data_IF_611101656336
#
_entry.id   IF_611101656336
#
_cell.length_a   1.000
_cell.length_b   1.000
_cell.length_c   1.000
_cell.angle_alpha   90.00
_cell.angle_beta   90.00
_cell.angle_gamma   90.00
#
_symmetry.space_group_name_H-M   'P 1'
#
loop_
_entity.id
_entity.type
_entity.pdbx_description
1 polymer ?
#
# COMPACT_ATOMS: atom_id res chain seq x y z
N UNK A 1 26.19 9.53 -9.75
CA UNK A 1 26.22 8.32 -9.22
C UNK A 1 26.25 8.89 -7.12
N UNK A 2 25.41 8.35 -6.87
CA UNK A 2 24.64 9.09 -5.46
C UNK A 2 25.55 8.39 -4.46
N UNK A 3 25.78 8.92 -3.22
CA UNK A 3 27.27 8.43 -2.35
C UNK A 3 26.06 7.66 -1.09
N UNK A 4 26.80 6.13 -0.63
CA UNK A 4 26.16 5.44 -0.33
C UNK A 4 25.61 6.03 1.08
N UNK A 5 25.87 7.15 1.78
CA UNK A 5 25.32 7.57 3.18
C UNK A 5 23.87 8.03 2.72
N UNK A 6 23.63 8.27 1.29
CA UNK A 6 21.82 8.90 0.91
C UNK A 6 21.17 7.61 0.88
N UNK A 7 21.65 6.56 0.09
CA UNK A 7 20.72 5.13 0.40
C UNK A 7 20.53 4.88 2.01
N UNK A 8 21.45 4.71 2.71
CA UNK A 8 21.42 4.78 4.00
C UNK A 8 20.59 5.36 5.03
N UNK A 9 19.91 6.37 4.47
CA UNK A 9 19.37 7.35 5.11
C UNK A 9 17.48 7.20 3.93
N UNK A 10 18.09 6.27 3.46
CA UNK A 10 16.44 5.78 2.76
C UNK A 10 16.08 4.20 2.61
N UNK A 11 16.68 4.28 4.15
CA UNK A 11 15.96 2.99 5.27
C UNK A 11 14.33 2.90 4.93
N UNK A 12 13.58 2.01 4.08
CA UNK A 12 12.06 1.83 4.32
C UNK A 12 11.54 1.85 5.34
N UNK A 13 10.58 2.84 5.20
CA UNK A 13 9.77 3.10 5.80
C UNK A 13 8.81 2.45 5.01
N UNK A 14 8.92 1.09 4.87
CA UNK A 14 7.69 0.26 5.05
C UNK A 14 6.94 1.32 5.73
N UNK A 15 5.61 1.48 5.27
CA UNK A 15 4.13 1.89 6.32
C UNK A 15 4.18 1.23 7.38
N UNK A 16 4.47 1.99 8.41
CA UNK A 16 4.26 0.91 9.74
C UNK A 16 3.25 0.63 9.95
N UNK A 17 1.98 0.10 9.10
CA UNK A 17 1.14 -0.61 9.05
C UNK A 17 0.95 -1.62 7.98
N UNK A 18 2.18 -2.13 6.93
CA UNK A 18 2.54 -3.37 6.65
C UNK A 18 3.33 -4.03 7.29
N UNK A 19 4.06 -3.31 8.13
CA UNK A 19 5.40 -4.36 9.34
C UNK A 19 3.92 -4.80 9.98
N UNK A 20 3.23 -4.21 10.38
CA UNK A 20 1.61 -4.35 11.59
C UNK A 20 0.98 -6.13 11.01
N UNK A 21 0.91 -6.26 9.99
CA UNK A 21 0.04 -7.00 9.76
C UNK A 21 1.31 -8.40 9.13
N UNK A 22 2.15 -8.29 8.20
CA UNK A 22 2.89 -9.08 8.35
C UNK A 22 3.01 -9.99 9.79
N UNK A 23 3.35 -8.99 10.87
CA UNK A 23 4.16 -9.08 12.52
C UNK A 23 2.35 -10.41 12.83
N UNK A 24 1.35 -9.75 12.51
CA UNK A 24 0.12 -10.52 12.89
C UNK A 24 -0.10 -11.68 12.48
N UNK A 25 0.33 -11.78 10.93
CA UNK A 25 -0.03 -12.97 10.29
C UNK A 25 1.12 -14.15 10.93
N UNK A 26 2.44 -13.48 10.99
CA UNK A 26 2.96 -14.52 11.25
C UNK A 26 2.95 -15.14 13.05
N UNK A 27 2.57 -14.08 13.90
CA UNK A 27 1.82 -14.63 15.09
C UNK A 27 0.71 -15.73 15.09
N UNK A 28 -0.14 -15.38 13.87
CA UNK A 28 -1.24 -16.10 13.99
C UNK A 28 -1.11 -17.82 13.35
N UNK A 29 0.53 -17.99 13.09
CA UNK A 29 1.29 -18.84 12.56
C UNK A 29 1.74 -20.17 13.91
N UNK A 30 1.59 -19.28 14.86
CA UNK A 30 2.48 -19.47 16.24
C UNK A 30 1.65 -21.10 16.52
N UNK A 31 2.09 -22.11 16.77
CA UNK A 31 1.66 -23.25 17.75
C UNK A 31 1.07 -22.69 18.85
N UNK A 32 0.95 -21.52 19.67
CA UNK A 32 1.09 -21.51 20.65
C UNK A 32 -0.60 -20.72 20.81
N UNK A 33 -1.21 -20.37 20.22
CA UNK A 33 -2.18 -19.31 20.08
C UNK A 33 -3.42 -20.36 19.67
N UNK A 34 -4.25 -19.67 20.99
CA UNK A 34 -5.29 -20.05 20.68
C UNK A 34 -6.41 -20.21 19.41
N UNK A 35 -6.77 -21.26 18.95
CA UNK A 35 -8.15 -20.97 17.92
C UNK A 35 -8.71 -20.16 17.59
N UNK A 36 -9.30 -19.63 18.90
CA UNK A 36 -10.60 -17.87 18.75
C UNK A 36 -9.75 -16.96 18.48
N UNK A 37 -7.91 -16.94 19.10
CA UNK A 37 -6.67 -15.86 18.89
C UNK A 37 -6.23 -15.79 17.19
N UNK A 38 -6.54 -16.85 16.85
CA UNK A 38 -5.80 -17.04 15.55
C UNK A 38 -6.92 -16.80 14.49
N UNK A 39 -8.11 -17.24 14.99
CA UNK A 39 -8.90 -16.91 14.15
C UNK A 39 -9.51 -15.23 13.93
N UNK A 40 -9.52 -14.46 15.42
CA UNK A 40 -9.58 -13.18 15.37
C UNK A 40 -8.53 -12.11 14.37
N UNK A 41 -6.95 -12.85 14.87
CA UNK A 41 -5.60 -12.25 14.52
C UNK A 41 -5.58 -12.28 12.61
N UNK A 42 -6.42 -13.51 11.63
CA UNK A 42 -6.35 -13.86 10.88
C UNK A 42 -7.72 -12.61 9.85
N UNK A 43 -8.75 -12.45 11.08
CA UNK A 43 -9.76 -11.77 10.38
C UNK A 43 -9.26 -9.82 10.58
N UNK A 44 -8.79 -9.85 11.50
CA UNK A 44 -7.43 -8.57 11.06
C UNK A 44 -7.01 -8.40 9.84
N UNK A 45 -6.24 -9.21 9.95
CA UNK A 45 -5.25 -9.11 8.72
C UNK A 45 -6.30 -9.51 6.95
N UNK A 46 -7.51 -9.93 7.02
CA UNK A 46 -8.25 -10.01 5.75
C UNK A 46 -8.83 -9.00 5.84
N UNK A 47 -9.15 -7.84 6.69
CA UNK A 47 -9.60 -6.67 6.44
C UNK A 47 -8.44 -5.62 6.39
N UNK A 48 -7.56 -5.89 6.95
CA UNK A 48 -6.41 -5.02 6.18
C UNK A 48 -6.02 -4.90 4.89
N UNK A 49 -5.91 -6.58 4.57
CA UNK A 49 -5.81 -6.43 3.30
C UNK A 49 -6.73 -5.92 2.17
N UNK A 50 -7.98 -6.26 2.47
CA UNK A 50 -9.53 -5.74 2.08
C UNK A 50 -9.00 -4.28 1.76
N UNK A 51 -8.80 -3.65 2.70
CA UNK A 51 -8.40 -2.05 2.66
C UNK A 51 -7.75 -1.62 1.79
N UNK A 52 -6.38 -2.65 1.41
CA UNK A 52 -5.45 -2.42 0.39
C UNK A 52 -5.74 -1.97 -0.63
N UNK A 53 -6.53 -3.15 -0.76
CA UNK A 53 -7.20 -4.05 -1.98
C UNK A 53 -7.92 -2.62 -2.70
N UNK A 54 -8.71 -1.84 -1.71
CA UNK A 54 -9.53 -0.78 -1.85
C UNK A 54 -9.19 0.26 -2.12
N UNK A 55 -7.98 0.73 -1.69
CA UNK A 55 -6.84 2.02 -2.40
C UNK A 55 -6.43 1.84 -3.47
N UNK A 56 -5.89 0.49 -3.41
CA UNK A 56 -5.33 0.48 -4.88
C UNK A 56 -6.50 0.10 -5.99
N UNK A 57 -7.60 -0.22 -5.96
CA UNK A 57 -8.38 0.06 -6.74
C UNK A 57 -8.86 1.52 -7.05
N UNK A 58 -8.55 2.09 -6.01
CA UNK A 58 -9.34 3.84 -6.42
C UNK A 58 -7.74 4.67 -7.10
N UNK A 59 -6.60 4.01 -7.06
CA UNK A 59 -5.24 4.24 -7.86
C UNK A 59 -5.31 3.97 -8.77
N UNK A 60 -6.04 2.57 -9.32
CA UNK A 60 -6.09 2.55 -10.76
C UNK A 60 -7.39 3.09 -11.42
N UNK A 61 -8.27 3.63 -10.45
CA UNK A 61 -9.24 4.69 -10.85
C UNK A 61 -8.61 5.66 -11.75
N UNK A 62 -8.14 6.56 -10.73
CA UNK A 62 -6.95 7.72 -10.90
C UNK A 62 -5.95 7.74 -12.24
N UNK A 63 -5.33 6.26 -12.36
CA UNK A 63 -4.89 5.93 -13.74
C UNK A 63 -5.35 6.00 -14.93
N UNK A 64 -6.63 5.64 -15.05
CA UNK A 64 -7.33 5.43 -15.90
C UNK A 64 -8.55 6.94 -16.03
N UNK A 65 -7.93 7.77 -15.27
CA UNK A 65 -9.32 8.95 -15.08
C UNK A 65 -10.52 8.82 -14.83
N UNK A 66 -10.79 7.79 -14.14
CA UNK A 66 -11.98 7.26 -13.65
C UNK A 66 -12.49 7.96 -12.40
N UNK A 67 -11.56 8.52 -10.93
CA UNK A 67 -11.15 9.34 -10.58
C UNK A 67 -10.64 10.61 -10.28
N UNK A 68 -10.95 11.36 -9.74
CA UNK A 68 -10.12 12.65 -9.53
C UNK A 68 -8.73 11.98 -8.31
N UNK A 69 -7.45 12.54 -8.89
CA UNK A 69 -6.51 12.39 -8.05
C UNK A 69 -6.33 13.44 -6.86
N UNK A 70 -5.62 12.79 -5.60
CA UNK A 70 -5.42 13.60 -4.57
C UNK A 70 -4.64 15.02 -4.97
N UNK A 71 -5.66 16.15 -4.26
CA UNK A 71 -4.53 17.48 -4.69
C UNK A 71 -3.02 17.24 -4.35
N UNK A 72 -2.86 16.27 -3.17
CA UNK A 72 -1.20 16.15 -2.69
C UNK A 72 -0.68 15.95 -3.78
N UNK A 73 -1.14 15.08 -4.92
CA UNK A 73 0.09 14.78 -5.95
C UNK A 73 -0.08 15.84 -7.12
N UNK A 74 -0.71 16.99 -7.15
CA UNK A 74 -0.51 18.16 -7.59
C UNK A 74 0.41 18.81 -7.16
N UNK A 75 1.00 18.70 -5.99
CA UNK A 75 1.82 19.17 -5.42
C UNK A 75 1.42 21.24 -5.03
N UNK A 76 0.81 21.01 -3.53
CA UNK A 76 0.71 22.44 -2.99
C UNK A 76 2.14 23.16 -2.84
N UNK A 77 2.62 23.52 -4.00
CA UNK A 77 4.09 24.05 -4.04
C UNK A 77 3.47 25.73 -3.76
N UNK A 78 3.51 25.64 -2.31
CA UNK A 78 3.44 27.40 -1.60
C UNK A 78 5.00 27.78 -1.32
N UNK A 79 5.22 28.93 -1.76
CA UNK A 79 6.38 29.92 -1.78
C UNK A 79 5.62 31.59 -1.87
N UNK A 80 6.71 32.22 -1.18
CA UNK A 80 6.32 33.39 -0.41
C UNK A 80 6.85 34.68 -2.09
N UNK A 81 7.20 33.70 -2.88
CA UNK A 81 7.54 34.76 -4.08
C UNK A 81 7.68 33.95 -5.20
N UNK A 82 7.33 34.11 -6.36
CA UNK A 82 7.30 33.26 -8.23
C UNK A 82 8.87 32.64 -8.26
N UNK A 83 9.88 33.66 -7.70
CA UNK A 83 11.38 32.96 -7.62
C UNK A 83 11.33 31.14 -6.94
N UNK A 84 11.05 31.47 -5.98
CA UNK A 84 10.89 30.50 -4.69
C UNK A 84 10.04 29.46 -5.22
N UNK A 85 8.70 29.82 -5.63
CA UNK A 85 7.96 29.07 -6.39
C UNK A 85 8.27 27.64 -7.26
N UNK A 86 9.15 28.96 -8.31
CA UNK A 86 10.18 28.32 -9.46
C UNK A 86 11.14 27.18 -9.26
N UNK A 87 11.84 27.69 -7.93
CA UNK A 87 13.09 27.02 -7.81
C UNK A 87 12.75 25.73 -6.86
N UNK A 88 11.48 25.68 -6.10
CA UNK A 88 10.99 24.43 -5.39
C UNK A 88 10.08 23.39 -6.92
N UNK A 89 9.55 23.97 -8.08
CA UNK A 89 8.73 23.26 -8.68
C UNK A 89 10.31 22.62 -9.77
N UNK A 90 11.34 23.40 -9.81
CA UNK A 90 12.42 22.80 -10.60
C UNK A 90 13.16 21.68 -10.38
N UNK A 91 13.12 21.63 -8.48
CA UNK A 91 13.62 20.48 -7.98
C UNK A 91 13.29 19.82 -7.97
N UNK A 92 11.77 19.75 -7.39
CA UNK A 92 10.45 18.58 -7.39
C UNK A 92 10.71 17.64 -8.43
N UNK A 93 10.77 16.13 -7.90
CA UNK A 93 10.21 15.41 -8.83
C UNK A 93 9.07 15.26 -9.03
N UNK A 94 9.03 15.25 -10.26
CA UNK A 94 7.40 15.67 -10.99
C UNK A 94 6.89 13.73 -10.88
N UNK A 95 6.04 13.52 -9.91
CA UNK A 95 5.25 12.20 -10.04
C UNK A 95 3.91 12.74 -10.41
N UNK A 96 3.34 12.29 -11.50
CA UNK A 96 2.11 12.20 -11.88
C UNK A 96 1.19 10.81 -11.58
N UNK A 97 -0.09 11.12 -10.45
CA UNK A 97 -0.66 9.73 -9.89
C UNK A 97 -1.74 9.60 -10.92
N UNK A 98 -2.28 10.13 -12.00
CA UNK A 98 -3.05 10.20 -13.33
C UNK A 98 -2.31 9.39 -14.34
N UNK A 99 -1.17 9.18 -14.70
CA UNK A 99 -0.39 8.34 -15.22
C UNK A 99 0.32 7.14 -14.82
N UNK A 100 0.24 5.85 -15.23
CA UNK A 100 0.75 4.88 -15.23
C UNK A 100 2.58 4.57 -15.13
N UNK A 101 3.13 4.93 -13.95
CA UNK A 101 4.60 5.18 -13.83
C UNK A 101 5.30 3.61 -14.41
N UNK A 102 4.34 2.51 -14.41
CA UNK A 102 5.13 1.36 -14.72
C UNK A 102 3.83 0.15 -15.13
N UNK A 103 3.80 -0.48 -15.95
CA UNK A 103 2.97 -1.28 -16.61
C UNK A 103 3.73 -2.97 -17.28
N UNK A 104 3.18 -4.29 -17.11
CA UNK A 104 3.55 -4.87 -17.44
C UNK A 104 2.36 -6.37 -18.09
N UNK A 105 2.07 -6.60 -19.05
CA UNK A 105 0.84 -7.12 -19.95
C UNK A 105 -0.18 -6.35 -19.58
N UNK A 106 -0.13 -5.16 -19.38
CA UNK A 106 -1.51 -4.11 -19.71
C UNK A 106 -2.00 -3.66 -17.82
N UNK A 107 -1.24 -4.47 -17.54
CA UNK A 107 -1.47 -4.17 -15.52
C UNK A 107 -0.52 -3.25 -15.20
N UNK A 108 -1.20 -1.86 -14.37
CA UNK A 108 -0.05 -0.88 -13.92
C UNK A 108 0.39 -1.98 -12.40
N UNK A 109 1.15 -1.13 -12.06
CA UNK A 109 1.80 -1.84 -10.56
C UNK A 109 0.91 -1.74 -9.57
N UNK A 110 -0.15 -1.05 -9.47
CA UNK A 110 -1.19 -0.33 -8.89
C UNK A 110 -1.90 -1.64 -8.69
N UNK A 111 -3.05 -1.97 -10.18
CA UNK A 111 -3.71 -2.83 -10.30
C UNK A 111 -3.11 -4.71 -9.94
N UNK A 112 -1.27 -4.88 -10.20
CA UNK A 112 -0.97 -5.44 -9.34
C UNK A 112 -0.82 -6.11 -8.07
N UNK A 113 -0.71 -4.69 -7.28
CA UNK A 113 -1.08 -4.27 -6.00
C UNK A 113 -2.49 -4.68 -5.26
N UNK A 114 -3.37 -4.41 -5.99
CA UNK A 114 -5.13 -4.97 -6.09
C UNK A 114 -5.12 -6.38 -5.80
N UNK A 115 -4.37 -7.25 -7.05
CA UNK A 115 -4.89 -8.45 -7.39
C UNK A 115 -4.12 -9.35 -6.28
N UNK A 116 -2.98 -8.94 -5.54
CA UNK A 116 -2.12 -9.39 -4.81
C UNK A 116 -3.02 -9.25 -3.01
N UNK A 117 -3.39 -7.88 -2.88
CA UNK A 117 -3.95 -7.28 -1.61
C UNK A 117 -5.56 -8.29 -1.95
N UNK A 118 -6.27 -8.46 -2.86
CA UNK A 118 -7.26 -9.04 -2.77
C UNK A 118 -7.32 -10.94 -2.31
N UNK A 119 -6.42 -11.34 -3.27
CA UNK A 119 -5.62 -12.75 -3.11
C UNK A 119 -5.78 -12.43 -1.25
N UNK A 120 -4.70 -11.89 -0.70
CA UNK A 120 -4.10 -12.21 0.60
C UNK A 120 -5.72 -12.23 1.82
N UNK A 121 -6.31 -10.89 1.05
CA UNK A 121 -7.55 -11.14 1.83
C UNK A 121 -8.46 -12.58 2.15
N UNK A 122 -8.91 -12.77 0.92
CA UNK A 122 -9.17 -14.08 1.09
C UNK A 122 -9.04 -15.36 1.44
N UNK A 123 -7.53 -15.21 1.06
CA UNK A 123 -6.56 -15.98 1.99
C UNK A 123 -6.90 -16.09 3.60
N UNK A 124 -6.48 -14.94 4.17
CA UNK A 124 -6.65 -15.00 5.23
C UNK A 124 -8.31 -14.78 5.69
N UNK A 125 -9.26 -14.50 5.22
CA UNK A 125 -11.03 -14.77 5.41
C UNK A 125 -11.06 -16.35 5.63
N UNK A 126 -10.90 -17.17 4.77
CA UNK A 126 -11.09 -18.32 4.50
C UNK A 126 -10.55 -19.24 5.93
N UNK A 127 -9.27 -18.73 6.22
CA UNK A 127 -8.45 -19.25 6.80
C UNK A 127 -9.21 -18.90 8.34
N UNK A 128 -9.63 -17.71 8.72
CA UNK A 128 -10.31 -17.32 9.71
C UNK A 128 -11.49 -18.32 10.05
N UNK A 129 -12.34 -18.83 8.86
CA UNK A 129 -14.16 -19.01 8.13
C UNK A 129 -13.66 -20.74 9.07
N UNK A 130 -12.03 -21.57 8.17
CA UNK A 130 -12.17 -22.56 8.50
C UNK A 130 -11.86 -22.74 10.43
N UNK A 131 -11.43 -22.09 10.81
CA UNK A 131 -11.64 -22.40 12.60
C UNK A 131 -12.39 -22.95 12.70
N UNK A 132 -13.65 -22.27 12.28
CA UNK A 132 -14.37 -22.27 12.73
C UNK A 132 -15.55 -24.09 12.79
N UNK A 133 -14.54 -24.70 11.77
CA UNK A 133 -15.71 -25.77 11.59
C UNK A 133 -14.32 -26.95 12.58
N UNK A 134 -13.41 -26.79 13.00
CA UNK A 134 -12.32 -28.03 13.97
C UNK A 134 -12.38 -27.32 15.50
N UNK A 135 -13.67 -26.71 16.14
CA UNK A 135 -13.54 -26.15 17.39
C UNK A 135 -15.53 -26.84 17.94
#
# INVERSE_FOLDING_TARGET
RRPLSEIAGSRATAPRSTTAVVLLGAVALLPAISESGRRMLLGLCAVAFAITAGIGVYHVGVEQGIFAGPTTCSGGITGDSVEELRRKLMAAPIVRCDEVAWSLFGISLAGYNVIASAALAVFSLVGALRGERGA
#
